data_IF_331455044590
#
_entry.id   IF_331455044590
#
_cell.length_a   1.000
_cell.length_b   1.000
_cell.length_c   1.000
_cell.angle_alpha   90.00
_cell.angle_beta   90.00
_cell.angle_gamma   90.00
#
_symmetry.space_group_name_H-M   'P 1'
#
loop_
_entity.id
_entity.type
_entity.pdbx_description
1 polymer ?
#
# COMPACT_ATOMS: atom_id res chain seq x y z
N UNK A 1 -81.25 12.90 -39.39
CA UNK A 1 -80.07 13.05 -38.47
C UNK A 1 -78.88 12.49 -39.20
N UNK A 2 -77.50 12.67 -40.00
CA UNK A 2 -76.74 12.72 -40.99
C UNK A 2 -75.76 12.11 -40.38
N UNK A 3 -75.03 10.77 -40.12
CA UNK A 3 -73.62 10.65 -39.59
C UNK A 3 -72.93 11.02 -40.69
N UNK A 4 -71.81 11.59 -41.11
CA UNK A 4 -70.61 11.74 -42.16
C UNK A 4 -69.25 10.91 -41.26
N UNK A 5 -68.96 9.90 -42.43
CA UNK A 5 -67.81 8.94 -42.20
C UNK A 5 -66.80 9.72 -42.88
N UNK A 6 -65.84 9.95 -41.91
CA UNK A 6 -64.68 10.35 -42.27
C UNK A 6 -63.60 9.15 -42.45
N UNK A 7 -63.06 8.62 -43.76
CA UNK A 7 -62.08 7.80 -43.95
C UNK A 7 -60.55 8.43 -44.19
N UNK A 8 -59.97 8.52 -43.12
CA UNK A 8 -58.35 8.53 -42.85
C UNK A 8 -57.86 7.56 -43.83
N UNK A 9 -56.99 7.74 -45.07
CA UNK A 9 -55.94 6.98 -45.80
C UNK A 9 -54.65 7.00 -44.95
N UNK A 10 -53.68 5.65 -44.18
CA UNK A 10 -53.04 6.26 -43.64
C UNK A 10 -51.62 5.80 -44.97
N UNK A 11 -50.76 6.46 -45.18
CA UNK A 11 -49.32 6.32 -46.25
C UNK A 11 -48.78 5.74 -45.30
N UNK A 12 -47.98 4.21 -45.43
CA UNK A 12 -46.71 3.71 -44.65
C UNK A 12 -45.45 4.55 -45.45
N UNK A 13 -44.75 5.13 -44.90
CA UNK A 13 -43.34 5.02 -45.29
C UNK A 13 -42.22 3.81 -44.70
N UNK A 14 -41.66 3.66 -45.96
CA UNK A 14 -40.54 2.66 -45.76
C UNK A 14 -39.46 3.54 -45.17
N UNK A 15 -38.97 3.31 -43.89
CA UNK A 15 -37.82 4.33 -43.92
C UNK A 15 -36.80 2.65 -44.23
N UNK A 16 -35.83 2.84 -45.29
CA UNK A 16 -34.32 2.26 -44.92
C UNK A 16 -33.96 2.60 -44.03
N UNK A 17 -33.62 1.37 -43.41
CA UNK A 17 -32.15 1.06 -41.99
C UNK A 17 -30.83 0.97 -42.76
N UNK A 18 -30.25 2.01 -42.14
CA UNK A 18 -28.79 2.22 -43.09
C UNK A 18 -28.17 1.34 -41.77
N UNK A 19 -27.17 0.48 -42.26
CA UNK A 19 -26.54 -0.01 -41.41
C UNK A 19 -24.89 0.50 -40.92
N UNK A 20 -25.46 1.67 -40.24
CA UNK A 20 -23.84 2.14 -39.67
C UNK A 20 -23.70 1.05 -39.05
N UNK A 21 -21.81 1.22 -38.70
CA UNK A 21 -20.97 0.52 -38.46
C UNK A 21 -21.14 0.85 -36.87
N UNK A 22 -21.10 0.16 -35.56
CA UNK A 22 -21.04 0.46 -34.11
C UNK A 22 -19.13 0.92 -34.24
N UNK A 23 -18.73 1.61 -34.19
CA UNK A 23 -17.76 2.17 -33.11
C UNK A 23 -17.91 1.62 -32.18
N UNK A 24 -17.28 0.84 -31.67
CA UNK A 24 -17.09 0.68 -30.20
C UNK A 24 -16.13 1.90 -29.52
N UNK A 25 -17.16 2.24 -29.11
CA UNK A 25 -16.68 3.26 -28.49
C UNK A 25 -16.12 2.91 -26.70
N UNK A 26 -14.95 2.33 -26.58
CA UNK A 26 -14.30 2.35 -25.15
C UNK A 26 -15.25 3.01 -24.38
N UNK A 27 -15.32 2.60 -22.78
CA UNK A 27 -16.07 3.33 -21.40
C UNK A 27 -15.49 4.89 -21.63
N UNK A 28 -16.45 5.60 -21.53
CA UNK A 28 -15.85 7.22 -21.51
C UNK A 28 -14.80 7.49 -20.18
N UNK A 29 -13.45 7.66 -20.62
CA UNK A 29 -12.74 7.79 -19.89
C UNK A 29 -13.03 9.11 -18.53
N UNK A 30 -13.20 8.87 -17.59
CA UNK A 30 -13.75 9.70 -16.67
C UNK A 30 -12.47 11.16 -16.84
N UNK A 31 -13.45 12.19 -16.31
CA UNK A 31 -12.57 13.57 -16.59
C UNK A 31 -11.83 13.00 -15.39
N UNK A 32 -10.63 13.78 -15.72
CA UNK A 32 -9.26 13.88 -14.73
C UNK A 32 -9.98 14.48 -13.52
N UNK A 33 -9.31 13.92 -12.38
CA UNK A 33 -9.60 14.30 -10.89
C UNK A 33 -8.34 15.79 -10.86
N UNK A 34 -9.25 16.54 -10.60
CA UNK A 34 -8.75 17.97 -9.84
C UNK A 34 -7.92 17.86 -8.83
N UNK A 35 -6.66 18.89 -9.09
CA UNK A 35 -5.61 18.47 -8.03
C UNK A 35 -6.18 19.06 -6.59
N UNK A 36 -5.84 18.98 -5.65
CA UNK A 36 -6.45 19.24 -4.51
C UNK A 36 -5.13 20.37 -3.87
N UNK A 37 -4.83 21.63 -3.81
CA UNK A 37 -3.90 22.56 -2.88
C UNK A 37 -3.49 21.67 -1.44
N UNK A 38 -1.99 21.43 -0.91
CA UNK A 38 -1.52 20.99 -0.11
C UNK A 38 -1.61 22.31 0.92
N UNK A 39 -1.60 21.56 2.12
CA UNK A 39 -1.46 22.99 3.17
C UNK A 39 -0.43 23.90 3.46
N UNK A 40 -0.57 24.97 3.57
CA UNK A 40 0.63 26.28 3.57
C UNK A 40 1.84 25.77 4.28
N UNK A 41 2.97 25.54 3.39
CA UNK A 41 4.16 25.38 3.74
C UNK A 41 4.84 23.35 3.68
N UNK A 42 3.75 22.66 3.28
CA UNK A 42 4.19 21.27 3.32
C UNK A 42 3.28 20.91 1.77
N UNK A 43 4.14 19.63 1.25
CA UNK A 43 3.86 18.93 0.39
C UNK A 43 3.03 17.96 0.76
N UNK A 44 2.05 17.03 0.01
CA UNK A 44 1.23 16.79 0.48
C UNK A 44 1.77 14.96 0.81
N UNK A 45 2.87 14.89 0.25
CA UNK A 45 3.78 13.77 0.70
C UNK A 45 4.22 13.66 2.12
N UNK A 46 4.52 14.97 2.44
CA UNK A 46 5.22 15.16 3.81
C UNK A 46 3.76 15.06 4.70
N UNK A 47 3.14 15.22 4.49
CA UNK A 47 1.36 15.16 5.31
C UNK A 47 1.44 13.20 5.72
N UNK A 48 2.22 12.88 7.14
CA UNK A 48 2.14 11.72 7.41
C UNK A 48 1.41 11.24 8.84
N UNK A 49 0.60 10.19 8.75
CA UNK A 49 -0.04 9.93 9.81
C UNK A 49 -0.62 8.45 10.00
N UNK A 50 -0.26 7.89 11.55
CA UNK A 50 -0.72 6.72 11.29
C UNK A 50 -2.39 6.78 11.35
N UNK A 51 -2.73 5.40 10.96
CA UNK A 51 -4.41 5.32 10.71
C UNK A 51 -4.93 4.61 12.10
N UNK A 52 -6.12 4.30 11.87
CA UNK A 52 -6.81 3.48 13.04
C UNK A 52 -6.57 2.45 12.77
N UNK A 53 -6.52 1.89 11.66
CA UNK A 53 -6.46 0.57 11.24
C UNK A 53 -4.59 -0.13 11.94
N UNK A 54 -3.46 1.27 12.30
CA UNK A 54 -2.53 0.58 12.85
C UNK A 54 -1.19 1.14 11.77
N UNK A 55 -1.78 1.15 10.51
CA UNK A 55 -0.86 1.83 9.00
C UNK A 55 -0.65 2.76 9.42
N UNK A 56 -0.14 3.40 8.22
CA UNK A 56 0.61 5.26 7.96
C UNK A 56 0.14 5.24 5.89
N UNK A 57 -0.26 6.12 6.42
CA UNK A 57 -1.45 7.29 5.54
C UNK A 57 -0.55 8.34 5.21
N UNK A 58 -0.04 8.65 3.76
CA UNK A 58 0.43 9.98 3.42
C UNK A 58 -0.29 10.42 2.46
N UNK A 59 -0.46 11.56 2.17
CA UNK A 59 -0.80 12.14 1.07
C UNK A 59 -2.38 12.95 1.87
N UNK A 60 -2.79 13.25 0.85
CA UNK A 60 -4.44 14.09 1.60
C UNK A 60 -5.33 13.06 2.16
N UNK A 61 -5.91 13.33 3.32
CA UNK A 61 -6.65 12.40 3.80
C UNK A 61 -7.66 12.48 3.28
N UNK A 62 -8.54 13.26 2.68
CA UNK A 62 -9.72 13.53 1.79
C UNK A 62 -9.63 13.39 0.38
N UNK A 63 -8.27 12.52 0.29
CA UNK A 63 -8.61 12.43 -1.47
C UNK A 63 -9.52 11.72 -1.82
N UNK A 64 -9.98 12.14 -3.41
CA UNK A 64 -10.73 10.68 -3.79
C UNK A 64 -10.58 9.46 -4.02
N UNK A 65 -9.54 9.02 -3.93
CA UNK A 65 -9.02 7.76 -4.56
C UNK A 65 -7.92 7.62 -3.17
N UNK A 66 -8.30 6.11 -2.84
CA UNK A 66 -7.67 6.33 -1.47
C UNK A 66 -7.11 4.50 -1.81
N UNK A 67 -5.26 4.39 -2.08
CA UNK A 67 -4.93 3.28 -2.00
C UNK A 67 -4.20 2.82 -1.12
N UNK A 68 -4.94 1.52 -1.00
CA UNK A 68 -4.03 1.08 0.54
C UNK A 68 -3.21 -0.57 0.22
N UNK A 69 -1.49 -0.34 0.37
CA UNK A 69 -1.25 -1.47 0.12
C UNK A 69 -0.99 -2.04 1.34
N UNK A 70 -1.60 -4.10 1.53
CA UNK A 70 -0.91 -4.90 2.36
C UNK A 70 0.89 -5.03 1.74
N UNK A 71 1.90 -4.76 2.82
CA UNK A 71 2.89 -4.98 2.02
C UNK A 71 3.74 -5.61 3.46
N UNK A 72 4.93 -6.73 3.27
CA UNK A 72 5.85 -7.27 4.25
C UNK A 72 7.08 -6.89 3.30
N UNK A 73 8.44 -6.15 4.71
CA UNK A 73 8.94 -6.00 4.60
C UNK A 73 10.30 -6.83 3.94
N UNK A 74 10.12 -7.97 4.11
CA UNK A 74 10.92 -9.50 3.61
C UNK A 74 10.14 -9.54 2.09
N UNK A 75 9.03 -8.91 1.87
CA UNK A 75 8.59 -9.39 0.36
C UNK A 75 9.39 -8.99 -0.69
N UNK A 76 10.07 -9.72 -1.31
CA UNK A 76 10.61 -9.36 -3.15
C UNK A 76 9.65 -8.31 -3.61
N UNK A 77 8.45 -9.21 -4.14
CA UNK A 77 7.66 -8.23 -5.16
C UNK A 77 7.29 -6.98 -4.35
N UNK A 78 6.86 -6.59 -2.97
CA UNK A 78 6.95 -4.94 -2.34
C UNK A 78 7.96 -4.21 -2.40
N UNK A 79 9.16 -4.85 -2.12
CA UNK A 79 10.65 -4.59 -2.82
C UNK A 79 10.45 -3.73 -4.40
N UNK A 80 10.01 -4.60 -5.00
CA UNK A 80 9.80 -4.11 -6.81
C UNK A 80 8.68 -3.70 -6.89
N UNK A 81 7.81 -3.76 -6.31
CA UNK A 81 6.45 -2.43 -6.30
C UNK A 81 7.20 -1.15 -5.98
N UNK A 82 7.82 -0.95 -4.29
CA UNK A 82 8.59 0.20 -4.08
C UNK A 82 9.52 0.77 -4.60
N UNK A 83 10.39 0.22 -5.01
CA UNK A 83 11.05 0.52 -6.64
C UNK A 83 10.80 1.01 -7.39
N UNK A 84 9.63 0.61 -8.19
CA UNK A 84 9.39 0.96 -9.52
C UNK A 84 8.37 2.30 -9.31
N UNK A 85 7.16 2.23 -8.36
CA UNK A 85 6.02 3.34 -7.61
C UNK A 85 6.65 4.69 -7.04
N UNK A 86 8.07 4.68 -6.29
CA UNK A 86 7.91 5.76 -5.67
C UNK A 86 7.74 6.73 -6.08
N UNK A 87 8.48 6.65 -7.54
CA UNK A 87 8.65 8.57 -7.77
C UNK A 87 7.65 8.87 -8.68
N UNK A 88 6.43 8.02 -9.12
CA UNK A 88 5.60 8.38 -9.98
C UNK A 88 4.33 8.72 -9.06
N UNK A 89 4.20 7.80 -7.95
CA UNK A 89 3.13 7.63 -6.81
C UNK A 89 3.68 8.44 -5.98
N UNK A 90 4.82 9.06 -5.70
CA UNK A 90 4.93 10.33 -4.80
C UNK A 90 4.17 11.78 -5.83
N UNK A 91 4.60 11.46 -6.51
CA UNK A 91 4.05 12.99 -7.95
C UNK A 91 2.26 13.15 -7.64
N UNK A 92 1.63 11.70 -7.78
CA UNK A 92 0.17 11.36 -7.92
C UNK A 92 -0.77 12.04 -6.68
N UNK A 93 0.36 11.45 -5.11
CA UNK A 93 0.16 11.56 -4.09
C UNK A 93 -0.15 13.19 -3.61
N UNK A 94 1.04 13.94 -3.74
CA UNK A 94 1.31 15.15 -4.19
C UNK A 94 0.38 15.71 -4.94
N UNK A 95 -0.24 16.02 -5.81
CA UNK A 95 -1.03 16.37 -6.62
C UNK A 95 -2.41 16.49 -5.78
N UNK A 96 -2.70 15.42 -4.39
CA UNK A 96 -3.47 15.49 -3.81
C UNK A 96 -5.02 14.73 -4.22
N UNK A 97 -4.85 14.36 -5.32
CA UNK A 97 -6.08 13.24 -5.95
C UNK A 97 -6.38 11.35 -5.02
N UNK A 98 -4.44 11.16 -4.77
CA UNK A 98 -4.84 10.04 -4.21
C UNK A 98 -3.70 10.43 -2.59
N UNK A 99 -4.56 9.02 -2.05
CA UNK A 99 -3.90 9.02 -0.39
C UNK A 99 -2.98 7.57 -0.78
N UNK A 100 -2.08 7.30 -0.14
CA UNK A 100 -1.37 6.17 0.05
C UNK A 100 -1.33 5.49 1.40
N UNK A 101 -2.06 4.61 1.87
CA UNK A 101 -1.77 3.76 3.17
C UNK A 101 -0.82 2.53 3.06
N UNK A 102 -0.04 2.04 3.74
CA UNK A 102 0.84 1.27 3.82
C UNK A 102 0.28 0.83 4.94
N UNK A 103 -0.14 -0.87 5.11
CA UNK A 103 -0.27 -1.50 6.15
C UNK A 103 0.10 -2.53 6.17
N UNK A 104 1.02 -2.91 7.40
CA UNK A 104 1.97 -3.91 7.49
C UNK A 104 1.61 -5.11 7.53
N UNK A 105 2.13 -5.98 6.89
CA UNK A 105 1.40 -7.49 7.24
C UNK A 105 2.68 -8.58 7.16
N UNK A 106 2.56 -9.34 7.96
CA UNK A 106 3.27 -10.64 8.23
C UNK A 106 3.58 -11.69 7.61
N UNK A 107 3.81 -11.53 6.57
CA UNK A 107 3.71 -12.56 5.24
C UNK A 107 4.82 -13.79 5.72
N UNK A 108 5.90 -13.65 5.52
CA UNK A 108 7.08 -14.30 6.48
C UNK A 108 7.18 -14.33 8.16
N UNK A 109 6.19 -14.16 8.86
CA UNK A 109 6.30 -14.48 10.24
C UNK A 109 7.13 -13.11 11.07
N UNK A 110 7.74 -13.74 11.82
CA UNK A 110 8.62 -13.76 12.55
C UNK A 110 9.88 -12.33 12.16
N UNK A 111 9.90 -12.54 10.88
CA UNK A 111 11.28 -12.29 10.38
C UNK A 111 10.95 -10.65 9.34
N UNK A 112 9.37 -10.36 9.72
CA UNK A 112 8.82 -9.35 9.24
C UNK A 112 9.35 -7.79 10.13
N UNK A 113 9.02 -8.45 11.36
CA UNK A 113 8.77 -7.88 12.67
C UNK A 113 10.04 -6.83 12.78
N UNK A 114 11.07 -7.03 13.05
CA UNK A 114 12.71 -6.40 12.97
C UNK A 114 12.19 -4.86 12.34
N UNK A 115 12.29 -5.00 11.00
CA UNK A 115 12.21 -3.91 9.79
C UNK A 115 11.12 -2.82 10.19
N UNK A 116 10.04 -3.61 10.55
CA UNK A 116 8.32 -2.56 10.63
C UNK A 116 8.63 -2.28 12.03
N UNK A 117 9.33 -2.68 12.89
CA UNK A 117 9.53 -1.89 14.35
C UNK A 117 10.48 -0.83 14.19
N UNK A 118 11.74 -0.76 13.51
CA UNK A 118 12.39 0.00 13.12
C UNK A 118 12.21 1.46 11.86
N UNK A 119 11.56 0.56 11.06
CA UNK A 119 10.60 1.62 10.17
C UNK A 119 9.62 2.31 11.04
N UNK A 120 9.04 1.92 12.13
CA UNK A 120 8.21 2.93 13.16
C UNK A 120 9.12 4.00 14.38
N UNK A 121 10.18 3.19 14.12
CA UNK A 121 10.88 4.11 15.38
C UNK A 121 10.96 5.50 15.32
N UNK A 122 10.88 6.33 14.29
CA UNK A 122 11.09 7.39 14.10
C UNK A 122 10.19 8.59 14.01
N UNK A 123 8.95 7.56 14.19
CA UNK A 123 7.27 8.19 14.50
C UNK A 123 6.76 8.28 12.61
N UNK A 124 5.46 8.89 12.47
CA UNK A 124 5.04 8.61 11.21
C UNK A 124 5.53 9.53 10.20
N UNK A 125 6.32 10.56 10.16
CA UNK A 125 7.04 11.02 9.08
C UNK A 125 8.16 10.28 8.26
N UNK A 126 9.22 9.77 9.38
CA UNK A 126 10.21 9.16 8.93
C UNK A 126 9.83 6.87 8.39
N UNK A 127 8.69 7.21 8.26
CA UNK A 127 8.25 5.52 8.09
C UNK A 127 8.00 5.43 6.69
N UNK A 128 7.75 5.97 5.77
CA UNK A 128 7.86 6.07 3.98
C UNK A 128 9.31 5.79 3.89
N UNK A 129 10.27 7.08 3.93
CA UNK A 129 11.67 7.08 3.40
C UNK A 129 12.38 6.12 4.22
N UNK A 130 11.87 5.79 5.42
CA UNK A 130 12.81 4.08 5.93
C UNK A 130 12.76 2.99 5.11
N UNK A 131 11.28 3.14 5.14
CA UNK A 131 10.45 1.68 4.25
C UNK A 131 10.97 1.53 2.86
N UNK A 132 10.95 2.50 2.51
CA UNK A 132 11.84 2.74 0.55
C UNK A 132 13.20 2.26 0.81
N UNK A 133 14.21 2.68 2.14
CA UNK A 133 15.32 2.34 2.24
C UNK A 133 15.51 1.05 2.19
N UNK A 134 14.64 0.35 3.26
CA UNK A 134 14.64 -1.07 3.61
C UNK A 134 14.18 -1.64 2.34
N UNK A 135 13.48 -1.66 1.62
CA UNK A 135 13.11 -2.59 0.49
C UNK A 135 14.60 -2.02 -0.55
N UNK A 136 14.71 -0.64 -0.69
CA UNK A 136 15.99 -0.77 -1.59
C UNK A 136 17.03 -1.90 -1.17
N UNK A 137 17.83 -1.63 0.30
CA UNK A 137 18.64 -2.68 0.20
C UNK A 137 18.42 -4.33 0.69
N UNK A 138 16.76 -4.45 0.16
CA UNK A 138 16.21 -5.48 0.88
C UNK A 138 17.12 -6.82 0.91
N UNK A 139 17.41 -7.00 -0.54
CA UNK A 139 18.74 -8.19 -0.62
C UNK A 139 19.73 -8.27 0.39
N UNK A 140 20.38 -7.10 0.18
CA UNK A 140 21.57 -6.99 1.23
C UNK A 140 21.52 -7.58 2.87
N UNK A 141 20.11 -7.14 3.75
CA UNK A 141 19.62 -7.56 5.04
C UNK A 141 19.40 -9.06 5.09
N UNK A 142 18.28 -9.29 4.07
CA UNK A 142 17.77 -10.50 4.07
C UNK A 142 18.74 -11.47 3.63
N UNK A 143 19.99 -11.39 2.88
CA UNK A 143 21.04 -12.06 2.73
C UNK A 143 21.93 -12.35 4.18
N UNK A 144 22.03 -11.91 4.70
CA UNK A 144 22.88 -11.82 6.21
C UNK A 144 21.74 -12.79 7.38
N UNK A 145 20.78 -13.05 6.80
CA UNK A 145 19.87 -14.20 7.62
C UNK A 145 20.26 -15.45 7.44
N UNK A 146 21.05 -15.92 6.78
CA UNK A 146 22.19 -16.96 6.57
C UNK A 146 23.38 -16.65 7.93
N UNK A 147 23.41 -15.56 8.59
CA UNK A 147 24.51 -15.76 9.75
C UNK A 147 23.74 -16.41 10.72
N UNK A 148 22.25 -16.68 10.91
CA UNK A 148 21.16 -16.80 12.05
C UNK A 148 21.95 -18.93 11.86
N UNK A 149 22.19 -19.48 13.21
CA UNK A 149 23.00 -20.46 13.14
C UNK A 149 21.84 -21.35 13.98
N UNK A 150 21.97 -22.23 13.90
CA UNK A 150 21.03 -23.37 14.68
C UNK A 150 20.81 -23.20 16.13
N UNK A 151 21.88 -23.41 16.51
CA UNK A 151 21.76 -22.31 18.05
C UNK A 151 20.86 -21.50 18.24
N UNK A 152 21.09 -20.15 17.20
CA UNK A 152 20.31 -19.43 17.30
C UNK A 152 18.76 -19.83 17.14
N UNK A 153 18.76 -20.72 16.36
CA UNK A 153 17.42 -21.45 16.02
C UNK A 153 16.39 -21.99 17.17
N UNK A 154 17.15 -22.75 18.33
CA UNK A 154 17.21 -23.30 19.61
C UNK A 154 16.44 -22.01 20.34
N UNK A 155 17.77 -21.87 20.31
CA UNK A 155 17.06 -20.48 21.35
C UNK A 155 15.95 -19.73 21.24
N UNK A 156 15.61 -19.21 19.97
CA UNK A 156 14.55 -18.63 19.65
C UNK A 156 13.11 -19.61 19.81
N UNK A 157 13.34 -20.75 20.21
CA UNK A 157 12.64 -21.65 20.44
C UNK A 157 11.65 -21.23 21.91
N UNK A 158 12.33 -20.58 22.75
CA UNK A 158 12.16 -20.58 24.03
C UNK A 158 12.28 -18.62 24.49
N UNK A 159 12.63 -17.90 23.55
CA UNK A 159 12.11 -16.32 23.60
C UNK A 159 11.01 -16.16 23.38
N UNK A 160 10.63 -14.59 24.03
CA UNK A 160 9.70 -14.21 24.00
C UNK A 160 10.07 -13.17 22.53
N UNK A 161 8.47 -12.67 21.59
CA UNK A 161 8.86 -12.63 20.65
C UNK A 161 9.25 -11.11 20.54
N UNK A 162 9.50 -10.35 21.30
CA UNK A 162 10.99 -9.10 21.59
C UNK A 162 12.30 -9.12 21.48
N UNK A 163 12.61 -10.57 22.69
CA UNK A 163 13.94 -11.10 21.98
C UNK A 163 13.76 -11.96 20.90
N UNK A 164 13.34 -12.42 20.29
CA UNK A 164 13.70 -12.42 18.79
C UNK A 164 13.89 -11.52 17.89
N UNK A 165 12.69 -10.45 18.06
CA UNK A 165 12.92 -9.38 17.28
C UNK A 165 14.15 -8.89 17.58
N UNK A 166 14.81 -8.78 18.48
CA UNK A 166 16.46 -7.88 18.97
C UNK A 166 17.24 -9.01 18.15
N UNK A 167 17.21 -9.94 18.60
CA UNK A 167 18.19 -11.41 18.19
C UNK A 167 18.35 -10.86 16.22
N UNK A 168 17.03 -11.15 15.84
CA UNK A 168 17.13 -10.95 13.92
C UNK A 168 17.69 -9.39 13.66
N UNK A 169 16.66 -8.35 14.36
CA UNK A 169 16.99 -6.94 14.04
C UNK A 169 18.77 -7.07 13.99
N UNK A 170 19.21 -7.76 14.51
CA UNK A 170 20.93 -7.75 14.73
C UNK A 170 21.57 -8.27 14.06
N UNK A 171 21.05 -9.76 13.75
CA UNK A 171 21.50 -10.45 12.73
C UNK A 171 21.52 -10.06 11.16
N UNK A 172 20.40 -9.72 10.96
CA UNK A 172 20.03 -8.81 10.06
C UNK A 172 20.75 -7.39 9.70
N UNK A 173 21.55 -7.54 10.48
CA UNK A 173 22.26 -5.76 10.74
C UNK A 173 21.38 -4.73 10.28
N UNK A 174 20.03 -4.80 10.82
CA UNK A 174 19.27 -3.80 10.87
C UNK A 174 19.34 -2.68 11.91
N UNK A 175 19.64 -2.67 12.88
CA UNK A 175 20.32 -2.01 13.91
C UNK A 175 21.14 -0.80 13.29
N UNK A 176 22.47 -1.83 12.43
CA UNK A 176 23.52 -0.94 11.58
C UNK A 176 22.68 0.13 10.79
N UNK A 177 21.88 -0.60 10.00
CA UNK A 177 21.09 -0.01 8.83
C UNK A 177 20.41 1.57 9.93
N UNK A 178 19.81 1.45 10.68
CA UNK A 178 19.11 2.54 11.08
C UNK A 178 19.94 3.66 12.08
N UNK A 179 21.20 3.05 12.02
CA UNK A 179 22.43 4.06 13.34
C UNK A 179 22.53 4.89 12.27
N UNK A 180 23.31 4.39 10.60
CA UNK A 180 23.51 4.99 9.58
C UNK A 180 22.87 6.47 9.69
N UNK A 181 21.62 6.28 9.64
CA UNK A 181 20.06 7.00 9.45
C UNK A 181 19.72 7.47 10.79
N UNK A 182 20.13 8.10 11.90
CA UNK A 182 20.09 8.85 12.86
C UNK A 182 19.14 8.53 13.76
N UNK A 183 18.88 6.82 13.64
CA UNK A 183 18.64 6.02 14.99
C UNK A 183 19.68 5.37 15.74
N UNK A 184 19.55 6.01 16.86
CA UNK A 184 20.61 5.66 17.76
C UNK A 184 20.41 4.21 18.49
N UNK A 185 21.80 2.82 18.48
CA UNK A 185 21.37 2.11 18.95
C UNK A 185 20.41 1.83 20.25
N UNK A 186 20.44 2.51 21.29
CA UNK A 186 19.65 2.35 22.22
C UNK A 186 18.24 2.21 22.15
N UNK A 187 17.90 3.85 21.01
CA UNK A 187 16.62 3.47 20.20
C UNK A 187 16.43 2.66 19.54
N UNK A 188 17.17 1.88 18.49
CA UNK A 188 16.77 1.03 18.15
C UNK A 188 16.65 -0.21 18.99
N UNK A 189 17.19 -0.38 19.86
CA UNK A 189 16.87 -1.49 20.79
C UNK A 189 15.56 -1.84 21.39
N UNK A 190 15.01 -0.61 22.12
CA UNK A 190 13.97 -0.05 22.75
C UNK A 190 12.74 -0.44 21.65
N UNK A 191 13.15 0.21 20.49
CA UNK A 191 11.40 0.07 19.52
C UNK A 191 11.91 -1.64 18.67
N UNK A 192 12.95 -2.09 18.91
CA UNK A 192 13.01 -3.88 18.75
C UNK A 192 12.05 -4.58 19.79
N UNK A 193 12.13 -4.03 21.19
CA UNK A 193 11.81 -4.18 22.64
C UNK A 193 10.17 -3.87 22.42
N UNK A 194 9.60 -3.29 21.95
CA UNK A 194 8.29 -2.94 21.76
C UNK A 194 7.25 -3.88 21.55
N UNK A 195 6.75 -4.90 22.90
CA UNK A 195 5.88 -5.78 23.06
C UNK A 195 4.29 -5.31 22.57
N UNK A 196 4.05 -4.15 22.95
CA UNK A 196 2.74 -3.28 22.05
C UNK A 196 2.62 -2.95 20.40
N UNK A 197 3.52 -2.81 19.86
CA UNK A 197 4.02 -2.99 18.66
C UNK A 197 3.96 -4.20 18.25
N UNK A 198 4.72 -5.06 18.34
CA UNK A 198 4.88 -6.37 17.80
C UNK A 198 3.10 -7.19 17.80
N UNK A 199 2.57 -6.83 19.21
CA UNK A 199 1.18 -6.96 18.48
C UNK A 199 0.22 -6.37 18.12
N UNK A 200 0.43 -5.34 18.07
CA UNK A 200 -0.08 -4.60 17.11
C UNK A 200 -0.06 -5.22 15.59
N UNK A 201 1.63 -5.42 15.17
CA UNK A 201 1.67 -5.71 13.73
C UNK A 201 0.66 -7.49 13.50
N UNK A 202 1.08 -8.27 14.66
CA UNK A 202 -0.08 -9.15 14.46
C UNK A 202 -1.36 -8.86 14.74
N UNK A 203 -2.17 -8.38 14.95
CA UNK A 203 -3.47 -7.94 15.02
C UNK A 203 -3.56 -6.78 13.22
N UNK A 204 -2.74 -6.26 13.00
CA UNK A 204 -2.72 -5.99 11.34
C UNK A 204 -3.11 -6.73 10.49
N UNK A 205 -2.32 -7.93 11.34
CA UNK A 205 -2.11 -9.45 10.31
C UNK A 205 -3.30 -10.12 10.07
N UNK A 206 -3.76 -10.04 10.71
CA UNK A 206 -5.10 -10.78 11.49
C UNK A 206 -6.27 -10.21 10.76
N UNK A 207 -6.39 -8.83 10.98
CA UNK A 207 -6.79 -8.29 10.75
C UNK A 207 -7.40 -7.86 8.89
N UNK A 208 -5.84 -7.83 8.47
CA UNK A 208 -6.11 -7.79 6.82
C UNK A 208 -6.48 -8.87 6.18
N UNK A 209 -6.27 -10.33 6.99
CA UNK A 209 -6.52 -11.59 6.34
C UNK A 209 -7.99 -11.96 7.14
N UNK A 210 -8.53 -11.53 7.63
CA UNK A 210 -10.27 -11.72 8.70
C UNK A 210 -10.87 -10.43 7.57
N UNK A 211 -10.81 -9.26 7.50
CA UNK A 211 -11.87 -7.91 6.88
C UNK A 211 -11.49 -8.10 5.61
N UNK A 212 -10.22 -8.10 5.43
CA UNK A 212 -9.61 -7.77 3.77
C UNK A 212 -9.72 -8.49 2.69
N UNK A 213 -9.38 -9.70 3.24
CA UNK A 213 -9.68 -11.30 2.72
C UNK A 213 -7.61 -11.56 1.97
N UNK A 214 -6.76 -10.66 2.57
CA UNK A 214 -5.82 -10.67 2.41
C UNK A 214 -5.05 -12.00 2.83
N UNK A 215 -3.91 -12.75 1.88
CA UNK A 215 -3.30 -13.96 1.90
C UNK A 215 -1.91 -14.23 1.72
N UNK A 216 -1.71 -12.79 1.02
CA UNK A 216 0.19 -12.70 0.26
C UNK A 216 0.07 -11.02 0.04
N UNK A 217 1.73 -10.62 0.06
CA UNK A 217 1.80 -9.35 -0.31
C UNK A 217 2.61 -9.42 -1.33
N UNK A 218 2.85 -8.00 -2.62
CA UNK A 218 1.93 -7.09 -2.39
C UNK A 218 0.08 -7.23 -2.64
N UNK A 219 -0.24 -6.93 -1.40
CA UNK A 219 -1.94 -6.47 -2.12
C UNK A 219 -2.24 -5.44 -2.00
N UNK A 220 -3.76 -5.15 -2.87
CA UNK A 220 -3.81 -3.94 -3.20
C UNK A 220 -5.30 -3.43 -3.04
N UNK A 221 -5.82 -2.23 -2.38
CA UNK A 221 -7.09 -1.76 -2.34
C UNK A 221 -7.01 -0.65 -3.08
N UNK A 222 -8.41 -0.42 -3.45
CA UNK A 222 -8.64 1.27 -4.06
C UNK A 222 -9.96 1.09 -3.69
N UNK A 223 -10.36 2.76 -2.42
CA UNK A 223 -11.34 2.65 -2.43
C UNK A 223 -12.54 1.46 -1.67
N UNK A 224 -11.05 0.76 -1.01
CA UNK A 224 -11.99 -0.57 -0.07
C UNK A 224 -12.46 -1.79 -1.14
N UNK A 225 -12.08 -1.50 -2.21
CA UNK A 225 -12.20 -3.03 -3.10
C UNK A 225 -10.65 -3.24 -3.32
N UNK A 226 -10.59 -4.49 -3.26
CA UNK A 226 -9.42 -5.11 -3.62
C UNK A 226 -9.09 -5.14 -5.25
N UNK A 227 -7.89 -4.99 -5.25
CA UNK A 227 -7.40 -4.95 -7.16
C UNK A 227 -6.84 -6.05 -7.36
N UNK A 228 -7.27 -6.72 -8.50
CA UNK A 228 -5.95 -7.39 -9.17
C UNK A 228 -4.72 -6.73 -9.41
N UNK A 229 -3.94 -7.99 -9.22
CA UNK A 229 -2.13 -7.80 -9.67
C UNK A 229 -1.55 -7.34 -8.90
N UNK A 230 -0.56 -6.87 -8.45
CA UNK A 230 0.84 -6.66 -7.49
C UNK A 230 2.15 -5.75 -8.23
N UNK A 231 1.79 -5.44 -9.20
CA UNK A 231 2.89 -4.68 -10.37
C UNK A 231 2.41 -3.40 -10.74
N UNK A 232 3.50 -2.22 -10.17
CA UNK A 232 3.04 -0.94 -10.56
C UNK A 232 2.27 -0.69 -11.95
N UNK A 233 2.54 -0.93 -13.44
CA UNK A 233 2.18 -1.09 -14.28
C UNK A 233 0.49 -1.19 -13.78
N UNK A 234 0.18 -1.92 -13.17
CA UNK A 234 -0.95 -2.77 -13.03
C UNK A 234 -2.08 -2.07 -12.40
N UNK A 235 -1.34 -1.35 -11.81
CA UNK A 235 -1.98 -0.28 -10.37
C UNK A 235 -2.28 1.09 -11.24
N UNK A 236 -1.03 1.36 -11.85
CA UNK A 236 -1.40 3.55 -11.55
C UNK A 236 -2.31 3.85 -12.64
N UNK A 237 -2.55 2.84 -13.86
CA UNK A 237 -3.73 3.15 -14.78
C UNK A 237 -5.10 3.55 -14.11
N UNK A 238 -5.43 2.95 -12.24
CA UNK A 238 -6.34 3.07 -12.02
C UNK A 238 -6.18 4.27 -10.88
N UNK A 239 -5.15 4.77 -10.68
CA UNK A 239 -4.89 5.82 -10.14
C UNK A 239 -5.00 6.97 -10.84
N UNK A 240 -4.94 7.60 -11.83
CA UNK A 240 -5.22 9.17 -12.94
C UNK A 240 -6.89 9.06 -13.58
N UNK A 241 -7.53 7.86 -13.59
CA UNK A 241 -8.96 7.87 -14.29
C UNK A 241 -9.68 8.70 -13.36
#
# INVERSE_FOLDING_TARGET
>A
MRIKTFIITTAAAFALAACGSSDTAGPPKGEPIAKVASPAGKAWIDVVSKTEFGGYQMGNPSAKLKLIEYGAISCPGCAQFSVQSTEELNKIVNDGTVSFEYRPFLVHGIQDIPGFLLAQCSGPEAFFPLTEQLYAEQAIWLGKLSTVTEADQQAMQKMAPEQIATLLGTKMGLIEFVKSRGISEDQAKSCLSDKAAIDNLIKMTERGTKDDGISGTPSFLLNGAKLDGGAWNQIKGKLVE
#
